data_IF_041374599717
#
_entry.id   IF_041374599717
#
_cell.length_a   1.000
_cell.length_b   1.000
_cell.length_c   1.000
_cell.angle_alpha   90.00
_cell.angle_beta   90.00
_cell.angle_gamma   90.00
#
_symmetry.space_group_name_H-M   'P 1'
#
loop_
_entity.id
_entity.type
_entity.pdbx_description
1 polymer ?
#
# COMPACT_ATOMS: atom_id res chain seq x y z
N UNK A 1 -3.66 20.11 7.25
CA UNK A 1 -3.25 19.03 7.09
C UNK A 1 -2.13 18.46 6.02
N UNK A 2 -0.89 18.28 6.03
CA UNK A 2 0.44 18.46 5.59
C UNK A 2 1.07 17.49 5.83
N UNK A 3 1.37 16.35 4.90
CA UNK A 3 2.54 15.54 4.91
C UNK A 3 2.81 13.97 5.38
N UNK A 4 0.87 13.04 4.76
CA UNK A 4 1.46 11.86 4.78
C UNK A 4 0.31 11.13 3.43
N UNK A 5 0.05 11.85 2.29
CA UNK A 5 -0.34 11.46 1.23
C UNK A 5 0.90 10.69 0.12
N UNK A 6 2.21 11.20 0.34
CA UNK A 6 3.06 10.85 -0.35
C UNK A 6 4.48 10.05 0.74
N UNK A 7 4.17 9.36 0.96
CA UNK A 7 5.18 8.40 1.83
C UNK A 7 6.16 8.20 1.00
N UNK A 8 7.12 8.92 0.45
CA UNK A 8 7.89 8.66 -0.67
C UNK A 8 9.07 7.65 0.16
N UNK A 9 8.90 7.00 1.85
CA UNK A 9 10.26 6.36 2.14
C UNK A 9 9.49 4.92 1.96
N UNK A 10 10.43 4.50 1.52
CA UNK A 10 10.34 2.91 0.82
C UNK A 10 10.85 2.12 1.77
N UNK A 11 9.73 1.51 2.37
CA UNK A 11 10.01 0.22 3.74
C UNK A 11 10.93 -0.76 3.67
N UNK A 12 12.31 -0.97 4.09
CA UNK A 12 13.10 -1.85 4.22
C UNK A 12 13.41 -2.70 4.88
N UNK A 13 11.80 -3.30 5.53
CA UNK A 13 11.70 -4.69 5.52
C UNK A 13 10.42 -4.58 5.93
N UNK A 14 9.89 -6.24 5.64
CA UNK A 14 8.73 -7.05 5.73
C UNK A 14 7.86 -6.08 6.77
N UNK A 15 8.27 -6.61 8.13
CA UNK A 15 6.99 -5.82 9.16
C UNK A 15 6.88 -4.50 8.88
N UNK A 16 7.98 -3.52 8.37
CA UNK A 16 7.75 -2.27 8.37
C UNK A 16 6.50 -1.92 7.05
N UNK A 17 6.34 -2.44 5.99
CA UNK A 17 6.00 -2.66 4.94
C UNK A 17 4.47 -2.45 5.22
N UNK A 18 4.03 -4.10 6.09
CA UNK A 18 2.92 -4.46 6.62
C UNK A 18 2.17 -3.30 7.25
N UNK A 19 3.24 -3.01 8.20
CA UNK A 19 2.54 -2.28 9.54
C UNK A 19 2.02 -0.93 8.82
N UNK A 20 2.78 -0.14 7.58
CA UNK A 20 2.75 0.79 6.80
C UNK A 20 0.97 0.17 5.68
N UNK A 21 1.13 -0.66 5.34
CA UNK A 21 -0.20 -1.26 5.00
C UNK A 21 -1.67 -1.13 5.89
N UNK A 22 -1.05 -1.48 7.18
CA UNK A 22 -2.50 -1.85 8.64
C UNK A 22 -2.78 0.07 8.45
N UNK A 23 -1.69 0.87 8.25
CA UNK A 23 -2.06 2.48 8.75
C UNK A 23 -3.02 3.27 7.48
N UNK A 24 -2.24 2.36 6.11
CA UNK A 24 -3.07 2.80 4.82
C UNK A 24 -4.36 2.73 4.80
N UNK A 25 -5.21 1.54 5.40
CA UNK A 25 -6.20 1.02 5.91
C UNK A 25 -6.95 1.63 6.65
N UNK A 26 -6.47 2.54 7.54
CA UNK A 26 -7.08 3.61 8.15
C UNK A 26 -7.21 4.68 7.41
N UNK A 27 -7.24 5.51 6.67
CA UNK A 27 -6.50 6.36 5.72
C UNK A 27 -7.83 6.23 4.59
N UNK A 28 -7.84 4.84 4.05
CA UNK A 28 -8.86 4.37 3.41
C UNK A 28 -10.62 4.62 3.93
N UNK A 29 -10.30 4.19 5.23
CA UNK A 29 -11.58 4.32 6.51
C UNK A 29 -12.04 5.50 6.22
N UNK A 30 -11.05 6.65 6.45
CA UNK A 30 -11.27 7.80 5.96
C UNK A 30 -12.02 8.84 4.82
N UNK A 31 -11.41 8.26 4.10
CA UNK A 31 -11.33 8.36 2.92
C UNK A 31 -12.51 7.97 2.37
N UNK A 32 -13.24 7.35 2.66
CA UNK A 32 -14.68 6.46 2.27
C UNK A 32 -15.28 7.14 3.21
N UNK A 33 -15.46 7.53 4.75
CA UNK A 33 -16.40 8.45 5.30
C UNK A 33 -16.14 9.81 4.74
N UNK A 34 -15.62 10.07 4.09
CA UNK A 34 -15.76 11.69 3.71
C UNK A 34 -16.56 11.62 2.23
N UNK A 35 -16.26 10.72 1.70
CA UNK A 35 -16.80 10.34 -0.02
C UNK A 35 -18.22 10.75 -0.03
N UNK A 36 -19.45 10.36 0.70
CA UNK A 36 -20.14 10.69 0.87
C UNK A 36 -20.89 12.08 0.80
N UNK A 37 -20.03 12.55 2.09
CA UNK A 37 -20.47 14.15 2.26
C UNK A 37 -19.84 15.08 1.32
N UNK A 38 -18.46 14.72 0.62
CA UNK A 38 -18.26 15.71 -0.63
C UNK A 38 -18.50 15.54 -1.90
N UNK A 39 -19.49 14.37 -2.13
CA UNK A 39 -20.07 14.14 -3.09
C UNK A 39 -22.09 14.73 -2.92
N UNK A 40 -22.00 15.00 -1.63
CA UNK A 40 -23.46 15.52 -1.53
C UNK A 40 -23.49 17.04 -1.63
N UNK A 41 -21.63 17.59 -1.89
CA UNK A 41 -21.53 19.29 -1.42
C UNK A 41 -21.14 19.39 -2.66
N UNK A 42 -20.61 18.65 -3.78
CA UNK A 42 -20.60 19.04 -5.28
C UNK A 42 -22.65 19.41 -5.52
N UNK A 43 -23.05 18.02 -5.52
CA UNK A 43 -23.90 17.75 -5.91
C UNK A 43 -24.81 19.28 -5.92
N UNK A 44 -24.79 19.21 -4.57
CA UNK A 44 -25.77 20.92 -4.13
C UNK A 44 -25.29 22.35 -4.52
N UNK A 45 -23.83 22.34 -4.69
CA UNK A 45 -23.26 23.17 -5.11
C UNK A 45 -23.58 23.62 -7.16
N UNK A 46 -23.65 22.58 -7.61
CA UNK A 46 -24.16 22.31 -9.02
C UNK A 46 -25.64 22.33 -8.83
N UNK A 47 -26.27 21.90 -7.88
CA UNK A 47 -27.83 22.36 -8.26
C UNK A 47 -28.23 23.53 -8.01
N UNK A 48 -27.09 24.45 -7.01
CA UNK A 48 -27.33 26.12 -7.21
C UNK A 48 -26.65 26.83 -8.26
N UNK A 49 -25.76 26.07 -8.75
CA UNK A 49 -25.29 26.78 -10.25
C UNK A 49 -25.65 26.87 -11.40
N UNK A 50 -26.82 25.80 -11.46
CA UNK A 50 -27.55 25.24 -12.69
C UNK A 50 -28.79 26.27 -13.37
N UNK A 51 -28.40 26.78 -14.67
CA UNK A 51 -28.82 28.08 -15.45
C UNK A 51 -28.30 29.65 -14.61
N UNK A 52 -27.51 29.56 -13.90
CA UNK A 52 -27.18 31.11 -13.54
C UNK A 52 -26.10 31.69 -14.49
N UNK A 53 -26.27 32.98 -14.43
CA UNK A 53 -25.24 33.39 -15.77
C UNK A 53 -24.14 34.23 -14.93
N UNK A 54 -24.70 35.00 -13.80
CA UNK A 54 -23.95 35.57 -12.84
C UNK A 54 -22.80 35.22 -12.31
N UNK A 55 -21.32 35.84 -12.56
CA UNK A 55 -20.18 35.79 -12.35
C UNK A 55 -20.19 34.89 -11.08
N UNK A 56 -20.86 35.19 -10.24
CA UNK A 56 -20.56 34.14 -8.75
C UNK A 56 -20.74 33.19 -9.05
N UNK A 57 -21.68 33.03 -9.45
CA UNK A 57 -22.23 30.99 -9.51
C UNK A 57 -21.09 30.67 -10.66
N UNK A 58 -20.39 31.43 -11.79
CA UNK A 58 -19.09 31.06 -12.63
C UNK A 58 -18.31 30.54 -11.38
N UNK A 59 -18.14 30.90 -10.66
CA UNK A 59 -16.74 31.22 -9.83
C UNK A 59 -16.83 30.16 -9.16
N UNK A 60 -17.67 29.98 -8.33
CA UNK A 60 -18.66 28.73 -7.75
C UNK A 60 -18.35 27.66 -8.49
N UNK A 61 -19.09 27.31 -9.57
CA UNK A 61 -18.88 25.87 -10.38
C UNK A 61 -17.30 25.38 -10.52
N UNK A 62 -16.83 26.81 -10.79
CA UNK A 62 -15.04 26.19 -11.14
C UNK A 62 -14.18 26.22 -9.91
N UNK A 63 -15.05 26.31 -8.66
CA UNK A 63 -14.48 25.92 -7.22
C UNK A 63 -15.14 24.25 -7.22
N UNK A 64 -16.10 23.68 -7.43
CA UNK A 64 -16.68 22.76 -7.09
C UNK A 64 -15.30 21.89 -8.76
N UNK A 65 -15.58 22.32 -9.73
CA UNK A 65 -14.30 21.47 -10.69
C UNK A 65 -13.20 21.38 -9.93
N UNK A 66 -12.43 22.27 -9.31
CA UNK A 66 -11.50 22.16 -8.46
C UNK A 66 -11.40 21.45 -7.31
N UNK A 67 -12.50 21.42 -6.59
CA UNK A 67 -12.76 20.04 -5.45
C UNK A 67 -12.91 18.54 -5.78
N UNK A 68 -13.72 18.43 -6.78
CA UNK A 68 -14.11 17.49 -7.39
C UNK A 68 -12.28 16.34 -8.07
N UNK A 69 -11.46 17.43 -8.97
CA UNK A 69 -10.46 17.02 -9.52
C UNK A 69 -9.97 16.67 -8.31
N UNK A 70 -9.33 17.66 -7.34
CA UNK A 70 -8.97 17.58 -6.19
C UNK A 70 -8.80 16.04 -5.50
N UNK A 71 -9.91 15.57 -5.38
CA UNK A 71 -10.81 14.47 -4.07
C UNK A 71 -10.32 13.25 -5.48
N UNK A 72 -10.51 13.40 -7.01
CA UNK A 72 -10.40 12.33 -7.60
C UNK A 72 -8.78 11.85 -7.33
N UNK A 73 -7.71 13.21 -7.56
CA UNK A 73 -6.48 12.87 -7.69
C UNK A 73 -6.04 12.23 -5.80
N UNK A 74 -6.47 12.70 -4.84
CA UNK A 74 -6.31 12.27 -3.75
C UNK A 74 -6.69 11.08 -3.64
N UNK A 75 -7.47 10.38 -3.97
CA UNK A 75 -8.24 8.62 -4.04
C UNK A 75 -6.82 8.44 -5.21
N UNK A 76 -6.66 8.80 -6.17
CA UNK A 76 -5.62 8.38 -6.87
C UNK A 76 -3.89 8.14 -6.29
N UNK A 77 -3.77 9.05 -5.89
CA UNK A 77 -2.56 8.93 -5.32
C UNK A 77 -2.67 7.59 -4.14
N UNK A 78 -3.77 7.77 -3.23
CA UNK A 78 -3.96 6.52 -2.40
C UNK A 78 -3.69 5.26 -2.98
N UNK A 79 -4.26 4.72 -4.13
CA UNK A 79 -3.97 3.29 -4.30
C UNK A 79 -2.95 3.16 -5.40
N UNK A 80 -2.19 4.25 -5.62
CA UNK A 80 -0.74 4.51 -5.83
C UNK A 80 0.17 3.55 -4.94
N UNK A 81 -0.21 4.64 -3.83
CA UNK A 81 0.93 4.17 -2.60
C UNK A 81 0.25 2.99 -2.03
N UNK A 82 -1.18 2.25 -2.23
CA UNK A 82 -1.03 0.91 -1.83
C UNK A 82 -0.84 -0.26 -2.34
N UNK A 83 -0.38 0.60 -3.97
CA UNK A 83 -0.03 -0.95 -4.94
C UNK A 83 1.43 -0.95 -4.83
N UNK A 84 1.80 0.20 -4.58
CA UNK A 84 3.73 -0.14 -4.39
C UNK A 84 3.52 -0.48 -2.91
N UNK A 85 3.22 -0.88 -1.76
CA UNK A 85 3.44 -1.41 -0.58
C UNK A 85 2.97 -2.50 -0.52
N UNK A 86 1.92 -2.67 -1.57
CA UNK A 86 1.65 -4.52 -1.72
C UNK A 86 2.70 -5.03 -2.62
N UNK A 87 3.00 -4.39 -3.70
CA UNK A 87 4.35 -5.24 -4.46
C UNK A 87 5.72 -5.16 -3.70
N UNK A 88 6.07 -4.19 -2.54
CA UNK A 88 6.92 -4.69 -1.49
C UNK A 88 7.09 -5.33 -1.07
N UNK A 89 5.56 -5.47 -0.68
CA UNK A 89 5.16 -7.01 0.58
C UNK A 89 5.80 -8.11 -0.01
N UNK A 90 5.24 -8.71 -1.41
CA UNK A 90 5.48 -9.40 -1.94
C UNK A 90 6.79 -9.69 -2.28
N UNK A 91 7.80 -8.59 -3.08
CA UNK A 91 9.11 -9.02 -3.27
C UNK A 91 9.65 -8.96 -1.97
N UNK A 92 9.64 -8.87 -0.64
CA UNK A 92 10.35 -9.00 0.49
C UNK A 92 10.09 -10.77 0.90
N UNK A 93 8.65 -10.74 0.83
CA UNK A 93 8.08 -12.12 1.15
C UNK A 93 8.83 -13.32 0.42
N UNK A 94 9.23 -12.92 -0.80
CA UNK A 94 10.01 -13.72 -2.08
C UNK A 94 11.27 -14.41 -1.36
N UNK A 95 12.07 -12.69 -1.36
CA UNK A 95 13.51 -12.91 -0.98
C UNK A 95 13.70 -13.50 0.40
N UNK A 96 12.54 -13.59 1.44
CA UNK A 96 12.28 -14.17 2.66
C UNK A 96 12.72 -15.68 2.69
N UNK A 97 11.67 -16.18 1.23
CA UNK A 97 11.74 -17.82 0.96
C UNK A 97 12.83 -18.21 0.47
N UNK A 98 13.08 -17.79 -0.46
CA UNK A 98 14.53 -17.71 -1.26
C UNK A 98 16.00 -18.08 -0.01
N UNK A 99 15.84 -16.81 0.89
CA UNK A 99 16.88 -17.39 1.90
C UNK A 99 17.09 -18.91 2.66
N UNK A 100 15.51 -18.79 3.05
CA UNK A 100 15.09 -19.96 4.16
C UNK A 100 15.42 -21.29 2.86
N UNK A 101 15.08 -21.27 1.59
CA UNK A 101 15.27 -22.06 0.91
C UNK A 101 17.18 -22.82 0.71
N UNK A 102 17.64 -21.52 0.64
CA UNK A 102 19.06 -21.70 0.40
C UNK A 102 20.17 -22.22 1.91
N UNK A 103 19.72 -21.57 2.99
CA UNK A 103 19.81 -21.96 4.02
C UNK A 103 19.74 -23.93 4.44
N UNK A 104 18.33 -23.93 4.28
CA UNK A 104 18.09 -25.32 4.23
C UNK A 104 18.91 -26.65 3.02
N UNK A 105 18.97 -26.05 1.95
CA UNK A 105 19.99 -26.71 1.14
C UNK A 105 21.39 -26.67 1.52
N UNK A 106 21.62 -25.52 2.18
CA UNK A 106 23.03 -25.63 2.84
C UNK A 106 23.24 -26.33 3.85
N UNK A 107 22.35 -26.86 4.79
CA UNK A 107 21.77 -27.79 6.00
C UNK A 107 21.70 -29.00 5.35
N UNK A 108 21.62 -29.49 4.02
CA UNK A 108 21.38 -30.93 3.42
C UNK A 108 22.73 -31.24 3.31
N UNK A 109 23.38 -30.58 2.57
CA UNK A 109 24.88 -30.62 2.23
C UNK A 109 25.66 -30.67 3.17
N UNK A 110 25.71 -29.55 4.35
CA UNK A 110 26.24 -30.57 5.65
C UNK A 110 26.35 -31.76 6.21
N UNK A 111 25.31 -31.88 6.15
CA UNK A 111 24.44 -33.33 6.91
C UNK A 111 25.62 -34.58 5.93
N UNK A 112 24.74 -34.76 4.36
CA UNK A 112 25.48 -35.55 3.83
C UNK A 112 27.20 -35.79 3.91
N UNK A 113 27.67 -34.43 4.25
CA UNK A 113 29.20 -34.50 4.44
C UNK A 113 29.70 -35.08 5.54
N UNK A 114 28.61 -35.10 6.46
CA UNK A 114 29.36 -35.65 8.27
C UNK A 114 28.40 -37.22 7.68
N UNK A 115 27.50 -37.88 7.21
CA UNK A 115 27.63 -39.08 6.92
C UNK A 115 28.35 -39.50 6.04
N UNK A 116 29.04 -39.10 4.90
CA UNK A 116 29.89 -39.31 4.90
C UNK A 116 31.67 -39.36 4.94
N UNK A 117 31.45 -38.53 5.96
CA UNK A 117 32.93 -38.17 6.93
C UNK A 117 33.21 -39.11 7.86
N UNK A 118 31.87 -39.11 8.36
CA UNK A 118 31.64 -39.96 9.89
C UNK A 118 31.15 -41.17 9.32
N UNK A 119 32.10 -42.69 8.70
CA UNK A 119 31.72 -43.80 9.29
C UNK A 119 31.02 -43.88 10.13
N UNK A 120 29.93 -44.82 10.84
CA UNK A 120 28.68 -45.00 11.74
C UNK A 120 29.77 -46.47 11.56
N UNK A 121 30.49 -46.42 12.92
CA UNK A 121 30.53 -48.21 13.07
C UNK A 121 29.57 -48.82 13.73
N UNK A 122 29.05 -49.72 12.39
CA UNK A 122 28.16 -50.70 12.77
C UNK A 122 28.61 -51.57 13.68
N UNK A 123 28.67 -51.08 15.18
CA UNK A 123 28.59 -52.59 16.06
C UNK A 123 27.07 -53.06 15.77
N UNK A 124 27.09 -54.55 15.36
CA UNK A 124 25.91 -55.07 15.24
C UNK A 124 26.73 -56.24 16.67
N UNK A 125 25.53 -56.65 17.26
CA UNK A 125 25.81 -57.84 18.43
C UNK A 125 26.52 -57.08 19.48
#
# INVERSE_FOLDING_TARGET
>A
MQGLVATTDQPRTLTEAKNLLDEHAKWKTELESKREEFAQLIEYGRCITAGETDTHYAELDQRLDRLESGWTELVQIWLHCQRMLEENVVEQEVEQLEKILENQASQLVDCELLVSVGGFPCATV
#
